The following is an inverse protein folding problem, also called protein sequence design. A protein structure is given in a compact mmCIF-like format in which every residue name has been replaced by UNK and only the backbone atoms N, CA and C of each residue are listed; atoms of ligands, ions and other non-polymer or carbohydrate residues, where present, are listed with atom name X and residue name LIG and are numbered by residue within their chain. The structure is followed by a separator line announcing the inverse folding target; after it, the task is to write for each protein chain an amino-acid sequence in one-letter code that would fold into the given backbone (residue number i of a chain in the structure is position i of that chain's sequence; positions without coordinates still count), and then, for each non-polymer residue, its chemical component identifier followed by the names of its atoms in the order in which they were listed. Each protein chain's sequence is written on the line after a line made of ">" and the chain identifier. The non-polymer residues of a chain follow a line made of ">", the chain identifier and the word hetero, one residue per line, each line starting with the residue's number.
data_IF_855232186534
#
_entry.id   IF_855232186534
#
_cell.length_a   1.000
_cell.length_b   1.000
_cell.length_c   1.000
_cell.angle_alpha   90.00
_cell.angle_beta   90.00
_cell.angle_gamma   90.00
#
_symmetry.space_group_name_H-M   'P 1'
#
loop_
_entity.id
_entity.type
_entity.pdbx_description
1 polymer ?
#
# COMPACT_ATOMS: atom_id res chain seq x y z
N UNK A 1 9.54 72.72 -8.90
CA UNK A 1 10.17 71.59 -8.19
C UNK A 1 10.40 70.60 -7.04
N UNK A 2 9.71 69.65 -6.90
CA UNK A 2 9.25 68.98 -5.95
C UNK A 2 9.56 67.44 -6.35
N UNK A 3 10.29 66.67 -6.34
CA UNK A 3 10.41 65.33 -6.82
C UNK A 3 9.75 64.38 -6.34
N UNK A 4 9.20 63.58 -7.06
CA UNK A 4 7.53 62.51 -6.66
C UNK A 4 8.74 60.96 -6.36
N UNK A 5 8.96 60.91 -5.06
CA UNK A 5 9.71 59.43 -4.78
C UNK A 5 8.53 58.36 -4.92
N UNK A 6 9.00 57.23 -5.83
CA UNK A 6 7.24 56.20 -6.25
C UNK A 6 8.56 55.26 -5.07
N UNK A 7 7.91 54.63 -3.86
CA UNK A 7 8.85 53.63 -3.45
C UNK A 7 7.91 52.00 -3.99
N UNK A 8 8.36 51.56 -4.97
CA UNK A 8 7.97 50.56 -5.11
C UNK A 8 8.02 49.62 -3.88
N UNK A 9 6.52 48.65 -3.45
CA UNK A 9 6.37 47.86 -2.25
C UNK A 9 6.28 46.20 -3.26
N UNK A 10 7.50 45.58 -3.20
CA UNK A 10 7.23 43.96 -3.82
C UNK A 10 6.87 43.33 -2.48
N UNK A 11 5.50 43.37 -2.60
CA UNK A 11 4.75 42.38 -1.52
C UNK A 11 5.35 40.93 -2.25
N UNK A 12 6.37 40.92 -1.53
CA UNK A 12 6.37 38.82 -1.91
C UNK A 12 5.08 38.17 -1.08
N UNK A 13 4.46 37.39 -1.67
CA UNK A 13 3.80 36.70 -1.08
C UNK A 13 4.37 35.23 -0.78
N UNK A 14 4.91 34.89 0.20
CA UNK A 14 5.44 33.81 0.18
C UNK A 14 4.35 32.79 0.53
N UNK A 15 3.93 31.99 -1.10
CA UNK A 15 3.37 30.43 -0.84
C UNK A 15 4.16 29.93 -0.18
N UNK A 16 3.16 29.94 1.86
CA UNK A 16 3.54 28.65 2.28
C UNK A 16 2.55 27.09 2.36
N UNK A 17 3.26 26.55 0.94
CA UNK A 17 2.96 24.83 1.12
C UNK A 17 2.96 24.34 2.47
N UNK A 18 2.55 24.18 3.15
CA UNK A 18 1.89 23.22 3.72
C UNK A 18 2.13 22.13 3.49
N UNK A 19 3.67 21.52 3.95
CA UNK A 19 3.29 20.26 3.53
C UNK A 19 2.63 19.54 4.79
N UNK A 20 1.17 19.48 4.70
CA UNK A 20 0.47 18.12 5.41
C UNK A 20 1.54 16.99 5.22
N UNK A 21 2.26 16.78 6.02
CA UNK A 21 2.68 15.88 6.38
C UNK A 21 1.89 14.58 7.16
N UNK A 22 1.60 13.53 6.32
CA UNK A 22 0.62 12.52 6.34
C UNK A 22 0.55 12.06 7.59
N UNK A 23 0.41 11.73 8.53
CA UNK A 23 0.65 11.72 10.02
C UNK A 23 0.42 10.26 9.76
N UNK A 24 1.79 9.32 9.55
CA UNK A 24 2.40 7.87 9.51
C UNK A 24 2.33 7.73 11.06
N UNK A 25 1.22 6.50 11.69
CA UNK A 25 1.13 6.42 13.26
C UNK A 25 2.26 5.33 13.75
N UNK A 26 2.71 5.30 12.57
CA UNK A 26 4.21 4.03 12.44
C UNK A 26 5.22 5.06 13.12
N UNK A 27 5.38 6.36 12.65
CA UNK A 27 6.95 7.08 13.01
C UNK A 27 6.85 7.96 14.34
N UNK A 28 5.55 7.40 15.16
CA UNK A 28 5.77 8.02 16.49
C UNK A 28 5.35 6.98 17.65
N UNK A 29 5.61 5.48 17.17
CA UNK A 29 5.47 4.37 17.99
C UNK A 29 6.21 4.75 19.81
N UNK A 30 5.30 5.19 20.99
CA UNK A 30 5.91 5.16 22.08
C UNK A 30 5.41 4.06 23.40
N UNK A 31 3.62 3.20 22.92
CA UNK A 31 2.87 2.64 23.75
C UNK A 31 2.18 1.88 22.57
N UNK A 32 1.51 1.13 23.15
CA UNK A 32 0.80 -0.35 22.84
C UNK A 32 -0.42 0.64 22.39
N UNK A 33 -1.06 1.38 22.19
CA UNK A 33 -1.95 1.96 21.50
C UNK A 33 -1.27 2.92 19.98
N UNK A 34 -0.74 3.34 20.28
CA UNK A 34 0.46 3.67 18.90
C UNK A 34 0.86 2.03 18.08
N UNK A 35 1.09 1.14 18.82
CA UNK A 35 1.40 -0.07 18.19
C UNK A 35 0.17 -1.02 17.28
N UNK A 36 -0.98 -0.57 18.06
CA UNK A 36 -1.96 -1.06 17.49
C UNK A 36 -2.23 -0.23 16.21
N UNK A 37 -2.38 0.97 16.44
CA UNK A 37 -3.07 2.30 15.37
C UNK A 37 -1.82 2.17 13.70
N UNK A 38 -0.29 1.51 14.43
CA UNK A 38 0.53 1.59 13.30
C UNK A 38 0.30 0.11 12.77
N UNK A 39 -0.22 -0.88 13.44
CA UNK A 39 -0.11 -2.43 13.43
C UNK A 39 -1.50 -2.32 11.61
N UNK A 40 -2.66 -1.26 12.35
CA UNK A 40 -3.75 -1.26 11.15
C UNK A 40 -3.44 -0.55 10.03
N UNK A 41 -2.61 0.66 10.19
CA UNK A 41 -2.13 1.00 9.23
C UNK A 41 -0.93 0.59 8.54
N UNK A 42 -0.39 0.07 8.75
CA UNK A 42 0.99 -0.89 7.91
C UNK A 42 -0.25 -2.24 7.08
N UNK A 43 -0.63 -2.68 7.81
CA UNK A 43 -1.92 -3.65 7.64
C UNK A 43 -2.54 -2.86 5.89
N UNK A 44 -3.41 -1.56 6.12
CA UNK A 44 -3.59 -0.97 4.87
C UNK A 44 -3.30 -0.73 3.87
N UNK A 45 -2.08 -0.25 4.16
CA UNK A 45 -0.79 0.31 2.97
C UNK A 45 -0.62 -0.82 2.31
N UNK A 46 -0.07 -2.09 3.05
CA UNK A 46 0.47 -3.23 2.03
C UNK A 46 -0.82 -4.00 1.57
N UNK A 47 -2.00 -3.89 2.03
CA UNK A 47 -2.99 -4.50 0.92
C UNK A 47 -3.66 -3.57 -0.27
N UNK A 48 -3.06 -2.35 0.01
CA UNK A 48 -3.52 -1.17 -0.84
C UNK A 48 -2.91 -1.12 -2.13
N UNK A 49 -1.23 -1.75 -1.07
CA UNK A 49 0.53 -1.85 -2.20
C UNK A 49 -0.08 -3.12 -3.17
N UNK A 50 -0.75 -3.98 -2.17
CA UNK A 50 -0.78 -5.28 -3.40
C UNK A 50 -2.34 -5.14 -4.19
N UNK A 51 -3.46 -4.16 -3.70
CA UNK A 51 -3.80 -3.88 -5.04
C UNK A 51 -3.73 -3.36 -6.13
N UNK A 52 -2.82 -2.10 -5.72
CA UNK A 52 -2.36 -1.53 -7.13
C UNK A 52 -1.44 -2.13 -7.80
N UNK A 53 -0.36 -3.40 -7.00
CA UNK A 53 0.71 -4.20 -8.08
C UNK A 53 -0.27 -4.97 -8.68
N UNK A 54 -1.60 -5.61 -8.19
CA UNK A 54 -2.51 -6.91 -9.42
C UNK A 54 -2.97 -5.76 -10.28
N UNK A 55 -3.67 -4.46 -10.30
CA UNK A 55 -4.03 -3.76 -11.21
C UNK A 55 -3.26 -3.77 -12.00
N UNK A 56 -1.70 -3.44 -12.00
CA UNK A 56 -0.27 -2.59 -12.66
C UNK A 56 0.09 -4.19 -13.31
N UNK A 57 0.22 -5.47 -12.76
CA UNK A 57 0.23 -6.53 -13.63
C UNK A 57 -0.65 -6.39 -14.53
N UNK A 58 -2.52 -6.44 -14.43
CA UNK A 58 -3.17 -6.75 -15.17
C UNK A 58 -2.95 -5.95 -16.49
N UNK A 59 -3.01 -4.94 -15.78
CA UNK A 59 -2.58 -3.61 -17.80
C UNK A 59 -1.54 -4.03 -18.10
N UNK A 60 -0.14 -4.51 -17.50
CA UNK A 60 0.82 -5.36 -18.16
C UNK A 60 0.51 -6.57 -19.07
N UNK A 61 -0.16 -6.95 -18.27
CA UNK A 61 -0.54 -8.43 -19.39
C UNK A 61 -1.47 -7.93 -20.31
N UNK A 62 -2.15 -6.62 -20.54
CA UNK A 62 -2.97 -6.31 -21.51
C UNK A 62 -2.22 -5.74 -22.60
N UNK A 63 -1.22 -4.71 -22.02
CA UNK A 63 0.30 -4.41 -22.87
C UNK A 63 0.88 -5.57 -23.73
N UNK A 64 1.18 -6.62 -23.05
CA UNK A 64 2.19 -7.64 -23.90
C UNK A 64 1.37 -8.66 -24.49
N UNK A 65 -0.11 -8.90 -24.02
CA UNK A 65 -0.72 -9.73 -24.67
C UNK A 65 -1.95 -9.37 -25.62
N UNK A 66 -2.31 -8.14 -25.68
CA UNK A 66 -3.34 -7.09 -26.12
C UNK A 66 -3.51 -7.80 -27.63
N UNK A 67 -3.18 -8.21 -28.40
CA UNK A 67 -2.94 -8.55 -30.28
C UNK A 67 -2.92 -10.05 -29.98
N UNK A 68 -3.19 -10.76 -29.15
CA UNK A 68 -3.55 -12.41 -28.93
C UNK A 68 -5.01 -12.77 -27.45
N UNK A 69 -5.81 -12.27 -27.92
CA UNK A 69 -6.71 -11.90 -27.17
C UNK A 69 -7.22 -13.48 -26.45
N UNK A 70 -6.73 -14.50 -27.01
CA UNK A 70 -7.34 -15.90 -26.34
C UNK A 70 -6.33 -16.07 -25.22
N UNK A 71 -4.77 -15.53 -25.56
CA UNK A 71 -3.68 -15.87 -24.39
C UNK A 71 -3.93 -14.67 -23.49
N UNK A 72 -4.30 -13.51 -23.57
CA UNK A 72 -4.53 -12.66 -22.71
C UNK A 72 -6.01 -13.53 -21.83
N UNK A 73 -7.05 -13.93 -22.35
CA UNK A 73 -7.56 -14.29 -21.46
C UNK A 73 -7.30 -15.37 -20.26
N UNK A 74 -6.56 -16.02 -21.14
CA UNK A 74 -5.94 -17.28 -20.20
C UNK A 74 -4.81 -17.01 -19.43
N UNK A 75 -4.19 -15.98 -19.69
CA UNK A 75 -3.03 -15.62 -18.73
C UNK A 75 -4.35 -14.90 -17.33
N UNK A 76 -4.82 -13.59 -17.68
CA UNK A 76 -5.73 -12.80 -16.68
C UNK A 76 -6.62 -13.94 -15.90
N UNK A 77 -7.44 -14.98 -16.46
CA UNK A 77 -7.66 -15.92 -15.34
C UNK A 77 -7.14 -16.74 -14.41
N UNK A 78 -5.40 -17.15 -15.01
CA UNK A 78 -4.54 -18.10 -13.95
C UNK A 78 -4.48 -16.78 -13.00
N UNK A 79 -3.82 -15.72 -13.28
CA UNK A 79 -3.33 -14.29 -12.39
C UNK A 79 -4.70 -14.29 -11.16
N UNK A 80 -6.12 -14.63 -11.84
CA UNK A 80 -7.15 -13.78 -11.04
C UNK A 80 -7.08 -15.17 -9.85
N UNK A 81 -7.35 -16.43 -10.79
CA UNK A 81 -7.57 -17.92 -9.67
C UNK A 81 -6.14 -17.82 -8.47
N UNK A 82 -5.01 -17.47 -9.24
CA UNK A 82 -4.25 -17.91 -8.16
C UNK A 82 -4.31 -16.38 -7.35
N UNK A 83 -4.41 -15.13 -7.30
CA UNK A 83 -4.89 -14.01 -6.51
C UNK A 83 -5.79 -14.68 -5.17
N UNK A 84 -6.64 -15.49 -5.85
CA UNK A 84 -7.80 -15.34 -5.10
C UNK A 84 -7.09 -16.82 -3.82
N UNK A 85 -6.30 -17.77 -4.67
CA UNK A 85 -6.08 -19.08 -3.80
C UNK A 85 -5.01 -18.48 -2.60
N UNK A 86 -4.09 -17.07 -2.68
CA UNK A 86 -3.20 -16.30 -1.88
C UNK A 86 -4.12 -16.15 -1.19
N UNK A 87 -5.03 -15.20 -1.29
CA UNK A 87 -5.30 -14.67 -0.42
C UNK A 87 -6.13 -15.47 0.89
N UNK A 88 -6.49 -17.05 0.51
CA UNK A 88 -7.00 -17.65 1.62
C UNK A 88 -5.84 -18.42 2.58
N UNK A 89 -4.68 -18.30 1.54
CA UNK A 89 -3.31 -19.23 1.95
C UNK A 89 -2.98 -18.00 3.24
N UNK A 90 -2.69 -16.51 2.92
CA UNK A 90 -2.26 -15.73 4.11
C UNK A 90 -3.53 -15.50 4.96
N UNK A 91 -4.82 -15.59 4.89
CA UNK A 91 -5.62 -15.45 6.20
C UNK A 91 -5.34 -16.74 6.47
N UNK A 92 -5.02 -17.88 6.34
CA UNK A 92 -4.89 -19.16 7.07
C UNK A 92 -3.77 -19.35 8.07
N UNK A 93 -2.21 -18.97 7.27
CA UNK A 93 -1.30 -18.60 7.60
C UNK A 93 -1.08 -17.56 8.45
N UNK A 94 -2.01 -16.45 8.51
CA UNK A 94 -1.82 -15.74 9.47
C UNK A 94 -2.54 -15.95 10.43
N UNK A 95 -3.81 -16.75 10.92
CA UNK A 95 -4.14 -16.99 11.98
C UNK A 95 -3.05 -18.26 12.53
N UNK A 96 -2.42 -19.18 11.94
CA UNK A 96 -1.46 -19.44 12.91
C UNK A 96 -0.45 -18.86 13.01
N UNK A 97 0.39 -17.82 12.76
CA UNK A 97 1.30 -17.11 12.73
C UNK A 97 0.85 -16.22 14.26
N UNK A 98 -0.73 -16.07 14.34
CA UNK A 98 -0.70 -15.23 15.24
C UNK A 98 -0.94 -16.30 16.80
N UNK A 99 -0.66 -17.64 16.84
CA UNK A 99 -0.50 -18.18 17.82
C UNK A 99 0.83 -17.88 18.79
N UNK A 100 0.49 -17.82 20.12
CA UNK A 100 -0.27 -18.50 21.22
C UNK A 100 -1.28 -17.12 21.51
N UNK A 101 -1.35 -16.09 20.78
CA UNK A 101 -2.16 -14.79 21.41
C UNK A 101 -3.85 -15.14 20.97
N UNK A 102 -4.65 -14.60 22.34
CA UNK A 102 -5.86 -15.43 22.19
C UNK A 102 -6.39 -14.43 20.90
N UNK A 103 -7.82 -15.06 19.89
CA UNK A 103 -8.44 -14.58 19.51
C UNK A 103 -9.59 -13.35 19.64
N UNK A 104 -9.26 -12.16 19.33
CA UNK A 104 -9.87 -11.07 19.86
C UNK A 104 -9.22 -10.11 20.84
N UNK A 105 -8.47 -10.91 21.44
CA UNK A 105 -7.35 -10.04 21.89
C UNK A 105 -6.48 -9.15 21.21
N UNK A 106 -6.09 -8.05 21.91
CA UNK A 106 -5.33 -6.74 20.72
C UNK A 106 -3.97 -7.13 20.36
N UNK A 107 -3.35 -8.35 21.02
CA UNK A 107 -2.03 -8.76 20.52
C UNK A 107 -2.17 -9.81 19.43
N UNK A 108 -3.47 -10.63 19.29
CA UNK A 108 -3.89 -11.06 18.16
C UNK A 108 -4.34 -10.39 16.82
N UNK A 109 -4.65 -9.34 17.27
CA UNK A 109 -4.55 -8.13 16.19
C UNK A 109 -3.73 -7.51 15.52
N UNK A 110 -2.80 -7.54 16.45
CA UNK A 110 -1.69 -6.92 16.03
C UNK A 110 -0.64 -7.64 15.19
N UNK A 111 -0.62 -8.93 15.89
CA UNK A 111 0.02 -10.22 15.18
C UNK A 111 -0.87 -10.81 13.95
N UNK A 112 -2.08 -10.45 13.39
CA UNK A 112 -2.77 -10.87 12.43
C UNK A 112 -2.37 -9.32 11.13
N UNK A 113 -2.43 -8.05 11.68
CA UNK A 113 -1.96 -6.91 10.69
C UNK A 113 -0.74 -6.80 10.47
N UNK A 114 0.22 -7.39 11.39
CA UNK A 114 1.68 -7.52 10.78
C UNK A 114 2.05 -9.07 9.96
N UNK A 115 1.48 -9.66 9.79
CA UNK A 115 1.50 -10.97 8.70
C UNK A 115 0.94 -10.34 7.60
N UNK A 116 -0.43 -9.89 7.96
CA UNK A 116 -1.23 -9.90 6.23
C UNK A 116 -0.16 -8.45 5.72
N UNK A 117 -0.04 -7.43 6.69
CA UNK A 117 1.38 -6.46 5.81
C UNK A 117 2.39 -7.15 5.14
N UNK A 118 3.56 -7.86 5.55
CA UNK A 118 4.41 -8.89 5.24
C UNK A 118 3.87 -9.54 3.96
N UNK A 119 2.93 -10.26 4.24
CA UNK A 119 2.35 -11.04 3.64
C UNK A 119 2.24 -10.65 2.22
N UNK A 120 1.39 -9.53 2.50
CA UNK A 120 1.02 -8.84 1.22
C UNK A 120 2.30 -7.41 0.13
N UNK A 121 2.88 -7.44 1.17
CA UNK A 121 4.11 -6.95 0.67
C UNK A 121 5.45 -8.17 -0.36
N UNK A 122 5.28 -9.15 0.37
CA UNK A 122 5.72 -10.19 -0.55
C UNK A 122 5.34 -10.40 -1.60
N UNK A 123 3.70 -10.51 -1.78
CA UNK A 123 3.20 -11.04 -2.89
C UNK A 123 2.71 -9.69 -3.98
N UNK A 124 2.80 -8.36 -3.84
CA UNK A 124 3.04 -7.31 -3.97
C UNK A 124 4.15 -7.66 -4.65
N UNK A 125 5.76 -7.46 -4.48
CA UNK A 125 6.79 -7.58 -5.10
C UNK A 125 6.79 -9.07 -6.26
N UNK A 126 6.29 -10.10 -5.78
CA UNK A 126 6.01 -10.87 -6.82
C UNK A 126 5.02 -10.54 -8.06
N UNK A 127 4.18 -9.95 -7.81
CA UNK A 127 3.14 -9.71 -8.79
C UNK A 127 4.00 -8.33 -9.61
N UNK A 128 4.86 -7.96 -9.50
CA UNK A 128 6.11 -6.79 -10.17
C UNK A 128 6.82 -7.89 -10.78
N UNK A 129 7.08 -8.91 -10.24
CA UNK A 129 7.84 -9.46 -11.21
C UNK A 129 7.47 -10.10 -12.25
N UNK A 130 6.14 -10.25 -12.61
CA UNK A 130 5.79 -11.05 -13.56
C UNK A 130 5.58 -10.54 -15.20
N UNK A 131 6.66 -10.36 -15.92
CA UNK A 131 6.10 -9.93 -17.26
C UNK A 131 6.85 -8.66 -17.45
N UNK A 132 8.45 -8.38 -16.49
CA UNK A 132 9.08 -7.65 -16.71
C UNK A 132 9.93 -7.45 -17.97
N UNK A 133 10.32 -8.28 -18.85
CA UNK A 133 10.96 -8.83 -19.76
C UNK A 133 10.89 -7.80 -21.11
#
# INVERSE_FOLDING_TARGET
>A
MKSIFLALALIATGVQAAEEADDNPCDAVENEIQTLECSAYSRTTAEQLLSDNYQSLTERMQTLYGNNKAQLTDITAKIKTAQQQWLKTRDADCAVDAFPATSGSKAFTIAQNDCVARMSDERSEFLESIGQE
#
